data_IF_362622442143
#
_entry.id   IF_362622442143
#
_cell.length_a   1.000
_cell.length_b   1.000
_cell.length_c   1.000
_cell.angle_alpha   90.00
_cell.angle_beta   90.00
_cell.angle_gamma   90.00
#
_symmetry.space_group_name_H-M   'P 1'
#
loop_
_entity.id
_entity.type
_entity.pdbx_description
1 polymer ?
#
# COMPACT_ATOMS: atom_id res chain seq x y z
N UNK A 1 17.15 1.35 -22.44
CA UNK A 1 17.31 1.30 -23.87
C UNK A 1 18.38 2.11 -23.74
N UNK A 2 19.63 2.11 -24.94
CA UNK A 2 20.91 3.00 -24.88
C UNK A 2 20.82 3.39 -26.05
N UNK A 3 21.03 4.73 -26.51
CA UNK A 3 21.55 5.34 -27.32
C UNK A 3 22.55 6.25 -27.32
N UNK A 4 23.55 5.84 -28.02
CA UNK A 4 24.95 6.22 -28.08
C UNK A 4 25.69 5.73 -26.42
N UNK A 5 25.57 7.08 -25.75
CA UNK A 5 26.24 7.03 -24.43
C UNK A 5 25.08 7.71 -23.53
N UNK A 6 23.55 7.84 -23.97
CA UNK A 6 22.54 8.04 -23.09
C UNK A 6 22.05 6.78 -22.88
N UNK A 7 21.77 6.26 -21.71
CA UNK A 7 21.28 5.03 -20.98
C UNK A 7 19.76 5.70 -20.30
N UNK A 8 18.47 5.12 -20.91
CA UNK A 8 17.62 5.39 -20.05
C UNK A 8 16.96 4.01 -19.52
N UNK A 9 16.89 3.94 -18.21
CA UNK A 9 16.07 2.85 -17.15
C UNK A 9 14.82 3.30 -16.65
N UNK A 10 14.03 2.33 -16.28
CA UNK A 10 12.69 2.36 -15.04
C UNK A 10 12.44 1.45 -14.75
N UNK A 11 12.12 1.43 -13.78
CA UNK A 11 11.17 0.58 -12.43
C UNK A 11 10.17 0.28 -13.05
N UNK A 12 9.46 -1.22 -12.66
CA UNK A 12 7.79 -1.54 -12.43
C UNK A 12 7.39 -0.84 -12.31
N UNK A 13 5.83 -0.71 -11.80
CA UNK A 13 5.22 0.44 -11.19
C UNK A 13 5.02 -0.34 -9.96
N UNK A 14 5.07 0.29 -8.64
CA UNK A 14 5.35 -0.21 -7.24
C UNK A 14 6.52 -0.90 -6.83
N UNK A 15 8.05 -1.50 -7.91
CA UNK A 15 9.06 -1.73 -7.47
C UNK A 15 9.78 -0.98 -6.73
N UNK A 16 10.52 -1.00 -5.42
CA UNK A 16 11.90 -0.65 -4.46
C UNK A 16 12.67 -1.66 -4.81
N UNK A 17 13.70 -1.09 -4.27
CA UNK A 17 14.97 -1.87 -4.58
C UNK A 17 16.15 -1.14 -5.02
N UNK A 18 17.25 -2.11 -4.98
CA UNK A 18 18.74 -1.38 -5.35
C UNK A 18 19.23 -2.63 -6.55
N UNK A 19 19.58 -2.17 -7.75
CA UNK A 19 20.23 -2.99 -8.13
C UNK A 19 21.54 -2.33 -8.62
N UNK A 20 22.85 -3.22 -9.29
CA UNK A 20 24.48 -3.13 -9.25
C UNK A 20 23.87 -2.93 -11.00
N UNK A 21 24.10 -2.05 -11.40
CA UNK A 21 24.04 -2.01 -13.74
C UNK A 21 25.48 -2.04 -13.94
N UNK A 22 26.20 -3.13 -14.39
CA UNK A 22 27.41 -3.14 -14.99
C UNK A 22 27.41 -2.50 -16.42
N UNK A 23 27.89 -1.46 -16.90
CA UNK A 23 28.23 -0.80 -18.12
C UNK A 23 29.68 -1.17 -18.73
N UNK A 24 29.97 -1.42 -20.06
CA UNK A 24 31.03 -1.83 -20.81
C UNK A 24 31.32 -1.52 -21.93
N UNK A 25 32.41 -0.42 -22.04
CA UNK A 25 32.65 0.02 -23.37
C UNK A 25 34.12 -0.93 -24.10
N UNK A 26 33.48 -1.14 -25.01
CA UNK A 26 34.92 -2.11 -26.06
C UNK A 26 34.83 -0.72 -27.21
N UNK A 27 36.64 -1.09 -27.19
CA UNK A 27 37.33 -0.04 -28.26
C UNK A 27 36.77 -0.11 -29.64
N UNK A 28 36.23 -1.92 -30.19
CA UNK A 28 35.84 -2.49 -31.59
C UNK A 28 36.34 -2.32 -32.13
N UNK A 29 37.69 -2.56 -31.83
CA UNK A 29 39.14 -2.57 -32.93
C UNK A 29 38.91 -4.06 -33.47
N UNK A 30 38.90 -3.70 -35.09
CA UNK A 30 39.23 -4.80 -36.04
C UNK A 30 40.09 -5.23 -36.83
N UNK A 31 41.09 -4.21 -36.63
CA UNK A 31 42.66 -4.66 -37.70
C UNK A 31 43.07 -5.92 -37.83
N UNK A 32 44.13 -6.24 -38.47
CA UNK A 32 44.18 -7.83 -38.41
C UNK A 32 45.80 -7.73 -37.53
N UNK A 33 45.67 -8.44 -36.27
CA UNK A 33 46.73 -8.27 -35.37
C UNK A 33 46.69 -7.41 -34.05
N UNK A 34 45.87 -6.64 -34.41
CA UNK A 34 45.59 -5.96 -33.06
C UNK A 34 44.36 -6.55 -31.96
N UNK A 35 44.68 -6.40 -30.69
CA UNK A 35 43.37 -6.36 -29.65
C UNK A 35 42.79 -5.68 -29.37
N UNK A 36 41.34 -6.01 -29.46
CA UNK A 36 40.15 -5.74 -28.44
C UNK A 36 40.59 -5.51 -27.27
N UNK A 37 40.20 -4.32 -26.76
CA UNK A 37 40.17 -4.01 -25.52
C UNK A 37 38.55 -3.66 -24.84
N UNK A 38 38.51 -4.09 -23.69
CA UNK A 38 37.18 -3.30 -22.99
C UNK A 38 37.66 -2.86 -21.78
N UNK A 39 36.70 -2.00 -21.21
CA UNK A 39 36.72 -1.33 -19.92
C UNK A 39 35.39 -1.29 -19.38
N UNK A 40 35.18 -1.48 -17.92
CA UNK A 40 33.72 -1.65 -17.03
C UNK A 40 33.47 -0.90 -15.90
N UNK A 41 32.70 -0.49 -15.37
CA UNK A 41 32.22 0.06 -14.56
C UNK A 41 31.01 -0.48 -13.74
N UNK A 42 30.67 -0.24 -12.27
CA UNK A 42 29.51 -0.33 -11.73
C UNK A 42 28.93 0.80 -11.75
N UNK A 43 27.66 0.48 -11.46
CA UNK A 43 26.63 2.01 -10.81
C UNK A 43 25.41 0.91 -9.74
N UNK A 44 25.73 1.09 -8.76
CA UNK A 44 24.26 1.08 -8.51
C UNK A 44 23.47 2.12 -8.60
N UNK A 45 22.00 1.62 -8.28
CA UNK A 45 21.09 2.48 -8.64
C UNK A 45 19.89 2.00 -7.87
N UNK A 46 19.29 2.71 -6.90
CA UNK A 46 18.58 2.74 -5.62
C UNK A 46 17.28 2.87 -6.44
N UNK A 47 15.91 2.99 -5.97
CA UNK A 47 14.38 3.46 -6.16
C UNK A 47 14.14 3.06 -4.79
N UNK A 48 13.75 4.09 -4.49
CA UNK A 48 12.95 4.31 -3.05
C UNK A 48 11.81 3.94 -2.65
N UNK A 49 11.01 3.46 -2.00
CA UNK A 49 9.83 3.09 -1.51
C UNK A 49 9.38 4.51 -1.00
N UNK A 50 7.76 4.87 -1.23
CA UNK A 50 7.35 6.07 -0.41
C UNK A 50 6.28 5.29 -0.09
N UNK A 51 5.87 5.01 1.61
CA UNK A 51 4.77 4.80 1.72
C UNK A 51 3.75 5.45 1.60
N UNK A 52 2.73 5.41 1.03
CA UNK A 52 1.14 5.56 0.88
C UNK A 52 0.34 5.53 2.79
N UNK A 53 -0.47 6.36 2.47
CA UNK A 53 -1.53 6.47 3.65
C UNK A 53 -2.68 5.75 2.64
N UNK A 54 -3.33 4.75 4.14
CA UNK A 54 -4.51 4.03 4.07
C UNK A 54 -5.83 4.90 4.13
N UNK A 55 -6.43 4.56 3.26
CA UNK A 55 -7.80 4.60 2.90
C UNK A 55 -9.38 4.56 2.90
N UNK A 56 -10.06 5.59 3.57
CA UNK A 56 -11.61 4.82 4.05
C UNK A 56 -12.77 5.60 3.67
N UNK A 57 -13.61 4.45 2.47
CA UNK A 57 -14.81 4.99 1.89
C UNK A 57 -16.02 4.29 2.19
N UNK A 58 -16.85 4.98 3.20
CA UNK A 58 -18.29 4.20 3.87
C UNK A 58 -19.11 4.53 2.69
N UNK A 59 -18.85 5.02 1.27
CA UNK A 59 -20.08 4.67 0.91
C UNK A 59 -20.79 3.99 0.40
N UNK A 60 -22.17 3.73 0.64
CA UNK A 60 -23.22 2.94 0.35
C UNK A 60 -23.40 1.94 1.94
N UNK A 61 -22.18 2.10 2.70
CA UNK A 61 -22.28 1.28 4.07
C UNK A 61 -23.49 2.13 4.81
N UNK A 62 -24.30 1.10 5.46
CA UNK A 62 -25.67 1.19 5.96
C UNK A 62 -25.84 0.58 6.87
N UNK A 63 -25.96 0.91 8.41
CA UNK A 63 -25.82 -0.12 9.86
C UNK A 63 -27.00 0.38 10.64
N UNK A 64 -27.37 -0.78 10.82
CA UNK A 64 -29.10 -0.69 11.60
C UNK A 64 -28.81 -1.59 11.96
N UNK A 65 -29.38 -1.83 13.48
CA UNK A 65 -29.93 -3.03 14.10
C UNK A 65 -31.21 -3.06 15.40
N UNK A 66 -31.38 -3.80 15.83
CA UNK A 66 -32.55 -3.54 16.87
C UNK A 66 -31.88 -3.71 18.21
N UNK A 67 -32.93 -3.03 18.85
CA UNK A 67 -32.22 -2.19 20.13
C UNK A 67 -32.12 -3.56 21.05
N UNK A 68 -31.64 -3.45 21.74
CA UNK A 68 -31.18 -4.42 22.66
C UNK A 68 -30.37 -5.68 22.13
N UNK A 69 -30.18 -5.45 20.92
CA UNK A 69 -29.12 -6.39 20.20
C UNK A 69 -27.57 -6.07 19.63
N UNK A 70 -26.82 -6.81 19.42
CA UNK A 70 -25.78 -6.86 18.89
C UNK A 70 -26.41 -6.37 17.47
N UNK A 71 -25.26 -6.24 16.49
CA UNK A 71 -25.55 -5.98 15.08
C UNK A 71 -24.79 -7.57 14.54
N UNK A 72 -25.44 -7.40 13.23
CA UNK A 72 -24.42 -7.99 12.24
C UNK A 72 -22.71 -8.14 12.37
N UNK A 73 -22.17 -8.98 12.22
CA UNK A 73 -21.01 -8.68 11.42
C UNK A 73 -21.07 -7.99 10.32
N UNK A 74 -20.20 -6.61 10.72
CA UNK A 74 -19.62 -6.30 9.23
C UNK A 74 -18.38 -6.35 8.71
N UNK A 75 -18.12 -6.42 7.54
CA UNK A 75 -16.53 -6.97 6.73
C UNK A 75 -16.41 -5.79 6.02
N UNK A 76 -15.33 -4.55 7.17
CA UNK A 76 -15.32 -3.59 6.32
C UNK A 76 -13.72 -3.82 5.63
N UNK A 77 -13.51 -4.53 5.09
CA UNK A 77 -12.16 -4.72 4.66
C UNK A 77 -12.63 -4.24 2.88
N UNK A 78 -13.61 -4.41 2.29
CA UNK A 78 -14.30 -3.35 0.96
C UNK A 78 -14.16 -2.28 1.48
N UNK A 79 -14.16 -1.37 2.15
CA UNK A 79 -14.31 -0.37 2.62
C UNK A 79 -12.87 0.59 2.31
N UNK A 80 -11.95 -0.34 2.71
CA UNK A 80 -10.64 0.11 2.86
C UNK A 80 -8.98 -0.41 1.78
N UNK A 81 -8.67 0.69 1.33
CA UNK A 81 -7.33 0.51 0.35
C UNK A 81 -5.71 1.35 0.31
N UNK A 82 -5.26 0.66 0.81
CA UNK A 82 -3.66 0.56 0.93
C UNK A 82 -2.99 0.43 -0.38
N UNK A 83 -2.31 1.10 -1.43
CA UNK A 83 -1.82 1.11 -2.42
C UNK A 83 -0.38 0.58 -2.12
N UNK A 84 0.06 0.52 -1.00
CA UNK A 84 1.29 -0.52 -1.06
C UNK A 84 1.18 -1.77 -0.13
N UNK A 85 1.00 -3.04 -1.02
CA UNK A 85 0.92 -4.30 -0.76
C UNK A 85 1.34 -5.19 0.56
N UNK A 86 2.57 -4.05 0.99
CA UNK A 86 3.18 -5.25 2.18
C UNK A 86 2.36 -4.57 3.55
N UNK A 87 1.88 -3.45 3.79
CA UNK A 87 1.41 -3.09 4.86
C UNK A 87 0.36 -3.76 6.02
N UNK A 88 0.59 -3.78 7.08
CA UNK A 88 -0.02 -4.26 8.22
C UNK A 88 -1.28 -3.35 8.64
N UNK A 89 -2.13 -3.00 8.10
CA UNK A 89 -3.29 -2.56 8.40
C UNK A 89 -4.24 -2.82 9.74
N UNK A 90 -4.35 -1.59 10.33
CA UNK A 90 -5.08 -2.06 11.56
C UNK A 90 -6.40 -0.68 11.61
N UNK A 91 -7.43 -1.09 11.90
CA UNK A 91 -8.74 -0.09 11.91
C UNK A 91 -9.06 0.09 13.35
N UNK A 92 -9.27 0.69 14.03
CA UNK A 92 -9.67 1.53 14.88
C UNK A 92 -11.03 2.31 14.74
N UNK A 93 -11.76 2.29 16.34
CA UNK A 93 -12.91 3.42 16.27
C UNK A 93 -12.80 3.83 17.16
N UNK A 94 -13.41 5.10 17.43
CA UNK A 94 -13.60 6.20 18.54
C UNK A 94 -15.29 5.88 19.23
N UNK A 95 -15.24 5.01 19.81
CA UNK A 95 -17.34 4.47 20.47
C UNK A 95 -17.71 5.99 21.01
N UNK A 96 -18.93 5.86 20.73
CA UNK A 96 -19.69 7.45 21.12
C UNK A 96 -19.91 7.28 22.69
N UNK A 97 -21.29 7.86 23.09
CA UNK A 97 -21.92 7.66 24.25
C UNK A 97 -22.44 6.64 24.28
N UNK A 98 -23.01 6.49 23.24
CA UNK A 98 -24.05 5.16 23.57
C UNK A 98 -24.01 3.93 22.60
N UNK A 99 -23.44 4.50 21.76
CA UNK A 99 -23.34 3.34 20.49
C UNK A 99 -21.17 2.49 20.67
N UNK A 100 -21.20 1.22 20.67
CA UNK A 100 -20.03 0.66 20.95
C UNK A 100 -19.57 0.38 19.56
N UNK A 101 -18.14 -0.01 19.31
CA UNK A 101 -17.89 -0.89 17.79
C UNK A 101 -16.87 -1.68 18.42
N UNK A 102 -17.44 -3.14 18.11
CA UNK A 102 -16.42 -4.22 18.59
C UNK A 102 -15.29 -4.69 17.18
N UNK A 103 -14.08 -4.23 16.90
CA UNK A 103 -13.03 -4.90 16.03
C UNK A 103 -12.51 -6.02 16.07
N UNK A 104 -12.74 -6.83 15.14
CA UNK A 104 -11.42 -8.10 15.19
C UNK A 104 -11.24 -8.31 13.68
N UNK A 105 -10.00 -7.55 13.45
CA UNK A 105 -9.38 -7.33 12.03
C UNK A 105 -10.01 -6.01 11.71
N UNK A 106 -10.96 -6.58 10.08
CA UNK A 106 -11.99 -5.59 9.96
C UNK A 106 -13.02 -6.13 9.90
N UNK A 107 -13.53 -7.04 10.68
CA UNK A 107 -15.04 -7.32 10.93
C UNK A 107 -15.09 -6.53 12.44
N UNK A 108 -16.67 -5.99 11.97
CA UNK A 108 -17.23 -4.62 13.20
C UNK A 108 -18.44 -5.44 13.07
N UNK A 109 -18.44 -5.38 14.78
CA UNK A 109 -20.02 -5.52 15.35
C UNK A 109 -20.28 -4.47 16.27
N UNK A 110 -21.60 -4.04 15.78
CA UNK A 110 -21.68 -2.98 16.56
C UNK A 110 -22.61 -2.93 17.61
N UNK A 111 -23.02 -2.58 19.09
CA UNK A 111 -23.60 -2.49 20.20
C UNK A 111 -24.23 -1.43 20.55
N UNK A 112 -25.50 -1.36 21.32
CA UNK A 112 -25.94 0.01 21.85
C UNK A 112 -25.98 -0.14 23.69
N UNK A 113 -25.84 0.91 23.89
CA UNK A 113 -26.20 1.09 25.38
C UNK A 113 -28.12 0.31 25.76
N UNK A 114 -28.38 0.16 26.90
CA UNK A 114 -29.15 -0.91 27.38
C UNK A 114 -30.76 0.22 26.99
N UNK A 115 -31.53 -0.08 26.34
CA UNK A 115 -32.97 0.88 26.31
C UNK A 115 -32.86 1.93 25.39
N UNK A 116 -31.23 1.87 25.15
CA UNK A 116 -31.21 3.07 24.13
C UNK A 116 -31.70 2.63 22.76
N UNK A 117 -32.07 3.88 22.06
CA UNK A 117 -32.75 4.01 20.16
C UNK A 117 -32.45 5.60 20.35
N UNK A 118 -31.69 5.64 18.65
CA UNK A 118 -31.35 6.53 17.99
C UNK A 118 -30.39 6.57 17.03
N UNK A 119 -29.22 7.82 16.84
CA UNK A 119 -28.47 7.44 15.56
C UNK A 119 -27.22 8.05 16.22
N UNK A 120 -26.00 7.86 16.15
CA UNK A 120 -24.69 8.26 16.59
C UNK A 120 -23.16 7.98 15.40
N UNK A 121 -23.20 8.93 15.35
CA UNK A 121 -21.46 9.21 14.49
C UNK A 121 -20.05 8.56 15.25
N UNK A 122 -19.81 7.75 14.72
CA UNK A 122 -18.44 6.71 15.24
C UNK A 122 -17.17 7.69 13.72
N UNK A 123 -16.27 7.40 14.67
CA UNK A 123 -15.10 7.71 13.36
C UNK A 123 -13.89 6.24 13.27
N UNK A 124 -13.79 6.16 12.57
CA UNK A 124 -12.44 5.19 12.14
C UNK A 124 -11.84 5.67 11.97
N UNK A 125 -10.47 4.74 11.93
CA UNK A 125 -8.76 4.96 11.77
C UNK A 125 -8.41 3.75 11.35
N UNK A 126 -8.00 3.70 10.10
CA UNK A 126 -7.04 2.81 9.49
C UNK A 126 -5.67 3.22 9.32
N UNK A 127 -4.39 2.61 10.06
CA UNK A 127 -3.25 3.17 9.86
C UNK A 127 -2.26 1.74 10.07
#
# INVERSE_FOLDING_TARGET
MIDGFNVVFSAAENWSGSETLTFTVDDQERELGSKRATASAELEVTVIHVNNVPTIDFTGLNVVFDKNTESGIFDFSQYIDDPDSNDQLILTAENSEHITALIDGFNVVFSAAENWSGTETLTFTVD
#
